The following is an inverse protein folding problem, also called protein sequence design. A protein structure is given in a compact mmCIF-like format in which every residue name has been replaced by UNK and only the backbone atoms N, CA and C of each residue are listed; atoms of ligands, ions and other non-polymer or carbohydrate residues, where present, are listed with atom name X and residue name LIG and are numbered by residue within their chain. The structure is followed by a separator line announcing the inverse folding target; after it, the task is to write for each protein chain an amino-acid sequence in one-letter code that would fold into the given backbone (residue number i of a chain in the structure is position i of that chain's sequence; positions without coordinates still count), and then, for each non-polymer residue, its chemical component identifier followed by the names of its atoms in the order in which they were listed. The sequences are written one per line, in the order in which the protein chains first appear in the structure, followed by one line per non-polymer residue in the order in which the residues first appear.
data_IF_949616554606
#
_entry.id   IF_949616554606
#
_cell.length_a   1.000
_cell.length_b   1.000
_cell.length_c   1.000
_cell.angle_alpha   90.00
_cell.angle_beta   90.00
_cell.angle_gamma   90.00
#
_symmetry.space_group_name_H-M   'P 1'
#
loop_
_entity.id
_entity.type
_entity.pdbx_description
1 polymer ?
#
# COMPACT_ATOMS: atom_id res chain seq x y z
N UNK A 1 32.50 46.90 30.67
CA UNK A 1 31.13 46.41 29.28
C UNK A 1 31.55 44.96 28.95
N UNK A 2 30.66 44.20 29.11
CA UNK A 2 30.22 43.04 29.32
C UNK A 2 30.13 42.56 27.56
N UNK A 3 30.83 42.09 26.89
CA UNK A 3 30.84 41.43 25.75
C UNK A 3 30.65 39.87 25.87
N UNK A 4 29.42 39.46 26.28
CA UNK A 4 29.48 37.98 25.91
C UNK A 4 28.17 37.46 24.85
N UNK A 5 28.81 37.68 23.54
CA UNK A 5 28.33 36.47 22.54
C UNK A 5 28.52 35.13 22.39
N UNK A 6 27.46 34.37 23.10
CA UNK A 6 27.10 33.11 22.78
C UNK A 6 26.61 32.87 21.16
N UNK A 7 27.19 33.32 20.62
CA UNK A 7 26.81 32.77 19.01
C UNK A 7 26.10 31.20 19.09
N UNK A 8 25.33 30.52 19.68
CA UNK A 8 24.73 29.40 19.42
C UNK A 8 24.65 29.29 17.73
N UNK A 9 25.60 28.61 17.51
CA UNK A 9 25.49 27.15 16.37
C UNK A 9 24.61 26.51 16.02
N UNK A 10 23.33 27.25 16.33
CA UNK A 10 22.07 25.89 16.01
C UNK A 10 22.73 25.35 14.77
N UNK A 11 23.28 24.28 14.83
CA UNK A 11 23.24 23.09 13.63
C UNK A 11 21.68 22.90 13.10
N UNK A 12 21.54 23.57 11.85
CA UNK A 12 20.36 23.83 10.82
C UNK A 12 20.39 22.02 10.73
N UNK A 13 20.43 21.04 10.60
CA UNK A 13 20.39 20.02 9.82
C UNK A 13 19.16 19.99 9.53
N UNK A 14 19.48 20.78 8.14
CA UNK A 14 18.50 20.36 7.07
C UNK A 14 19.08 19.24 6.25
N UNK A 15 18.88 18.20 6.75
CA UNK A 15 18.63 17.15 5.69
C UNK A 15 17.42 16.11 6.00
N UNK A 16 16.82 15.99 4.71
CA UNK A 16 15.90 15.10 4.28
C UNK A 16 15.04 15.73 3.70
N UNK A 17 15.56 16.27 2.56
CA UNK A 17 14.92 16.39 1.20
C UNK A 17 14.68 15.04 0.68
N UNK A 18 13.71 14.52 0.47
CA UNK A 18 13.45 13.36 -0.59
C UNK A 18 14.29 12.11 -0.75
N UNK A 19 14.20 11.92 0.86
CA UNK A 19 14.54 9.84 0.31
C UNK A 19 13.40 9.27 0.62
N UNK A 20 13.07 8.23 -0.19
CA UNK A 20 12.13 7.04 -0.21
C UNK A 20 11.99 6.21 0.96
N UNK A 21 10.54 6.15 1.48
CA UNK A 21 10.41 5.66 2.88
C UNK A 21 10.06 3.61 2.54
N UNK A 22 11.19 3.48 2.43
CA UNK A 22 10.91 2.25 1.85
C UNK A 22 10.34 1.02 2.98
N UNK A 23 10.67 1.52 4.17
CA UNK A 23 10.70 1.16 5.47
C UNK A 23 9.17 0.98 5.90
N UNK A 24 8.65 2.49 5.78
CA UNK A 24 7.40 2.62 6.39
C UNK A 24 6.02 1.87 4.87
N UNK A 25 6.51 1.46 3.84
CA UNK A 25 6.21 1.01 2.57
C UNK A 25 6.11 -0.91 2.93
N UNK A 26 7.48 -1.44 3.29
CA UNK A 26 7.01 -2.86 4.21
C UNK A 26 5.96 -2.48 5.22
N UNK A 27 6.22 -1.79 6.37
CA UNK A 27 5.03 -2.30 7.46
C UNK A 27 3.80 -1.47 7.24
N UNK A 28 3.47 -0.85 6.25
CA UNK A 28 2.31 -0.87 5.53
C UNK A 28 1.58 -2.35 5.46
N UNK A 29 2.36 -2.94 4.27
CA UNK A 29 1.97 -4.50 4.40
C UNK A 29 1.87 -5.04 5.22
N UNK A 30 3.13 -5.27 6.19
CA UNK A 30 2.81 -6.06 6.96
C UNK A 30 1.93 -6.47 8.09
N UNK A 31 1.66 -4.79 8.01
CA UNK A 31 0.34 -4.21 8.92
C UNK A 31 -1.05 -4.61 8.49
N UNK A 32 -1.22 -4.41 7.15
CA UNK A 32 -2.27 -5.04 6.31
C UNK A 32 -2.38 -6.59 6.82
N UNK A 33 -1.25 -7.42 5.94
CA UNK A 33 -1.27 -8.83 6.53
C UNK A 33 -1.76 -9.27 7.56
N UNK A 34 -1.52 -8.82 8.76
CA UNK A 34 -1.70 -8.74 10.01
C UNK A 34 -2.91 -9.04 10.84
N UNK A 35 -3.07 -7.61 10.12
CA UNK A 35 -4.49 -7.38 10.26
C UNK A 35 -5.78 -8.10 9.76
N UNK A 36 -5.05 -9.17 8.69
CA UNK A 36 -6.12 -9.40 7.84
C UNK A 36 -5.65 -11.36 7.48
N UNK A 37 -6.19 -11.95 8.71
CA UNK A 37 -5.24 -12.92 8.67
C UNK A 37 -6.32 -14.24 7.18
N UNK A 38 -5.32 -14.48 6.50
CA UNK A 38 -6.16 -15.35 5.25
C UNK A 38 -5.90 -14.39 3.59
N UNK A 39 -5.68 -12.54 3.99
CA UNK A 39 -5.72 -12.25 3.12
C UNK A 39 -3.96 -12.22 2.27
N UNK A 40 -4.03 -13.76 1.78
CA UNK A 40 -2.95 -13.77 0.30
C UNK A 40 -1.19 -13.83 0.72
N UNK A 41 -0.78 -14.95 0.45
CA UNK A 41 0.03 -15.03 0.15
C UNK A 41 0.82 -13.69 -0.86
N UNK A 42 2.15 -13.53 -0.12
CA UNK A 42 3.01 -12.35 -0.90
C UNK A 42 3.48 -12.75 -2.99
N UNK A 43 2.26 -12.78 -3.42
CA UNK A 43 2.43 -11.81 -4.81
C UNK A 43 1.65 -10.95 -4.67
N UNK A 44 1.49 -9.76 -5.98
CA UNK A 44 0.22 -9.29 -6.73
C UNK A 44 -0.25 -10.33 -7.47
N UNK A 45 -0.96 -11.13 -6.66
CA UNK A 45 -1.26 -12.45 -7.42
C UNK A 45 -2.51 -13.18 -6.38
N UNK A 46 -3.80 -12.90 -7.37
CA UNK A 46 -5.15 -13.97 -7.43
C UNK A 46 -4.84 -14.52 -6.29
N UNK A 47 -5.77 -14.55 -4.74
CA UNK A 47 -6.50 -15.19 -4.51
C UNK A 47 -7.71 -15.46 -5.38
N UNK A 48 -8.10 -16.50 -6.20
CA UNK A 48 -9.38 -16.89 -6.54
C UNK A 48 -10.94 -16.33 -5.25
N UNK A 49 -10.27 -16.50 -4.35
CA UNK A 49 -11.09 -16.70 -3.33
C UNK A 49 -10.69 -16.41 -2.04
N UNK A 50 -10.66 -14.91 -1.32
CA UNK A 50 -9.90 -14.93 0.23
C UNK A 50 -10.94 -15.30 1.55
N UNK A 51 -10.66 -15.87 2.02
CA UNK A 51 -11.89 -16.11 3.63
C UNK A 51 -11.77 -14.57 3.81
N UNK A 52 -13.31 -15.06 4.60
CA UNK A 52 -13.81 -13.55 5.44
C UNK A 52 -12.57 -12.57 6.13
N UNK A 53 -11.66 -13.71 6.64
CA UNK A 53 -10.95 -12.94 7.57
C UNK A 53 -9.54 -11.61 6.38
N UNK A 54 -9.20 -11.95 5.23
CA UNK A 54 -8.69 -12.22 3.88
C UNK A 54 -9.37 -10.47 3.54
N UNK A 55 -10.21 -10.98 3.36
CA UNK A 55 -11.25 -9.82 2.71
C UNK A 55 -11.19 -8.25 2.24
N UNK A 56 -10.76 -7.89 4.01
CA UNK A 56 -10.11 -6.31 3.77
C UNK A 56 -8.75 -5.79 3.68
N UNK A 57 -7.76 -7.28 3.09
CA UNK A 57 -6.16 -6.70 2.89
C UNK A 57 -6.45 -5.48 1.23
N UNK A 58 -7.16 -5.74 0.66
CA UNK A 58 -6.72 -4.74 -0.56
C UNK A 58 -7.38 -3.46 -0.53
N UNK A 59 -8.88 -3.18 0.49
CA UNK A 59 -8.83 -2.13 1.08
C UNK A 59 -8.15 -1.67 2.23
N UNK A 60 -7.27 -2.24 3.22
CA UNK A 60 -5.87 -1.90 3.81
C UNK A 60 -4.72 -1.28 3.10
N UNK A 61 -4.49 -1.90 1.91
CA UNK A 61 -3.51 -1.64 0.51
C UNK A 61 -3.75 0.22 0.80
N UNK A 62 -5.40 0.46 0.01
CA UNK A 62 -5.80 1.01 -0.21
C UNK A 62 -5.38 2.63 0.34
N UNK A 63 -6.15 1.98 1.89
CA UNK A 63 -5.94 3.01 2.97
C UNK A 63 -4.58 3.64 3.30
N UNK A 64 -3.62 2.61 3.30
CA UNK A 64 -2.04 2.81 3.41
C UNK A 64 -1.52 3.87 2.26
N UNK A 65 -2.01 3.95 1.08
CA UNK A 65 -1.80 4.96 0.11
C UNK A 65 -2.46 5.86 -0.43
N UNK A 66 -3.53 6.15 0.85
CA UNK A 66 -4.07 7.40 1.60
C UNK A 66 -5.43 8.10 -0.04
N UNK A 67 -5.56 5.99 -0.95
CA UNK A 67 -6.68 6.48 -2.01
C UNK A 67 -8.06 5.86 -1.08
N UNK A 68 -8.40 5.03 -0.50
CA UNK A 68 -9.61 4.75 0.54
C UNK A 68 -9.19 5.76 2.07
N UNK A 69 -10.07 6.97 2.15
CA UNK A 69 -10.37 7.49 3.73
C UNK A 69 -11.51 6.95 3.69
N UNK A 70 -11.53 6.72 5.51
CA UNK A 70 -12.67 6.67 6.05
C UNK A 70 -13.38 7.55 6.55
N UNK A 71 -14.17 8.55 5.98
CA UNK A 71 -14.93 9.63 5.82
C UNK A 71 -15.43 9.53 7.78
N UNK A 72 -16.01 8.77 8.15
CA UNK A 72 -16.42 8.18 9.06
C UNK A 72 -16.15 6.66 9.77
N UNK A 73 -16.59 6.15 11.06
CA UNK A 73 -16.77 4.63 11.10
C UNK A 73 -17.59 3.97 10.02
N UNK A 74 -18.31 4.28 9.45
CA UNK A 74 -19.62 3.55 8.62
C UNK A 74 -19.71 3.59 6.99
N UNK A 75 -18.83 5.46 6.60
CA UNK A 75 -18.56 5.28 5.57
C UNK A 75 -16.98 5.50 5.10
N UNK A 76 -16.58 4.99 3.90
CA UNK A 76 -15.78 4.60 3.19
C UNK A 76 -15.36 5.85 2.19
N UNK A 77 -14.75 6.45 1.30
CA UNK A 77 -14.58 7.26 0.40
C UNK A 77 -13.23 7.00 -0.40
N UNK A 78 -13.77 6.54 -1.97
CA UNK A 78 -12.11 6.07 -2.57
C UNK A 78 -12.31 6.88 -3.03
N UNK A 79 -10.98 7.73 -2.94
CA UNK A 79 -10.31 8.77 -4.39
C UNK A 79 -9.99 8.44 -5.66
N UNK A 80 -10.75 7.54 -6.39
CA UNK A 80 -10.17 6.86 -7.57
C UNK A 80 -9.06 7.93 -8.46
N UNK A 81 -9.67 9.31 -8.62
CA UNK A 81 -8.54 9.95 -9.14
C UNK A 81 -7.40 9.94 -8.42
N UNK A 82 -7.27 10.23 -7.35
CA UNK A 82 -6.07 9.91 -6.55
C UNK A 82 -5.08 8.67 -7.15
N UNK A 83 -5.98 7.16 -6.94
CA UNK A 83 -5.23 6.29 -7.15
C UNK A 83 -4.90 6.55 -8.94
N UNK A 84 -5.41 6.50 -10.18
CA UNK A 84 -5.28 7.03 -11.23
C UNK A 84 -3.46 7.89 -11.18
N UNK A 85 -3.78 8.66 -10.25
CA UNK A 85 -2.06 9.46 -10.57
C UNK A 85 -1.26 8.37 -10.01
N UNK A 86 -1.26 7.33 -9.64
CA UNK A 86 -0.01 6.84 -8.58
C UNK A 86 0.00 5.86 -9.50
N UNK A 87 -0.98 5.70 -10.60
CA UNK A 87 -0.55 4.66 -12.01
C UNK A 87 0.46 5.71 -12.89
N UNK A 88 1.07 5.03 -13.39
CA UNK A 88 1.83 5.46 -14.37
C UNK A 88 1.61 4.68 -16.04
N UNK A 89 1.32 3.43 -16.20
CA UNK A 89 1.13 2.81 -17.09
C UNK A 89 -0.43 3.25 -17.93
N UNK A 90 -0.59 3.62 -18.73
CA UNK A 90 -1.75 4.44 -19.25
C UNK A 90 -3.07 3.07 -19.47
N UNK A 91 -2.43 2.09 -20.24
CA UNK A 91 -3.54 0.91 -20.34
C UNK A 91 -4.16 0.46 -18.92
N UNK A 92 -3.03 0.31 -17.77
CA UNK A 92 -3.58 0.27 -16.69
C UNK A 92 -4.53 1.08 -15.84
N UNK A 93 -4.46 2.60 -16.54
CA UNK A 93 -5.83 3.80 -16.00
C UNK A 93 -6.69 3.65 -16.66
N UNK A 94 -6.85 3.36 -18.13
CA UNK A 94 -7.74 3.25 -18.76
C UNK A 94 -8.58 1.22 -18.30
N UNK A 95 -7.64 0.91 -17.81
CA UNK A 95 -8.98 -0.41 -17.48
C UNK A 95 -9.19 -0.04 -16.14
N UNK A 96 -8.34 0.43 -15.29
CA UNK A 96 -9.39 0.73 -13.97
C UNK A 96 -10.10 1.45 -13.75
N UNK A 97 -10.51 2.55 -15.20
CA UNK A 97 -11.95 2.62 -15.35
C UNK A 97 -13.18 2.19 -15.47
N UNK A 98 -12.45 0.77 -16.72
CA UNK A 98 -13.48 -0.37 -16.68
C UNK A 98 -13.70 -1.38 -15.24
N UNK A 99 -12.65 -1.30 -14.36
CA UNK A 99 -12.72 -1.95 -13.45
C UNK A 99 -13.37 -1.53 -12.50
N UNK A 100 -13.97 -0.25 -12.04
CA UNK A 100 -14.42 0.48 -11.31
C UNK A 100 -15.94 1.00 -11.85
N UNK A 101 -16.37 0.41 -12.80
CA UNK A 101 -17.61 1.14 -13.35
C UNK A 101 -19.05 0.58 -13.12
N UNK A 102 -18.59 -0.81 -12.65
CA UNK A 102 -19.94 -1.70 -12.11
C UNK A 102 -20.00 -1.85 -10.36
N UNK A 103 -19.18 -1.35 -9.94
CA UNK A 103 -19.21 -1.22 -8.19
C UNK A 103 -20.10 0.19 -8.06
N UNK A 104 -21.22 -0.29 -7.70
CA UNK A 104 -21.70 0.50 -6.68
C UNK A 104 -21.33 0.23 -5.39
N UNK A 105 -20.66 1.63 -4.67
CA UNK A 105 -19.99 1.39 -3.16
C UNK A 105 -20.85 0.65 -2.75
N UNK A 106 -20.82 -0.93 -2.08
CA UNK A 106 -22.01 -1.51 -1.46
C UNK A 106 -21.63 -1.45 0.04
N UNK A 107 -22.69 -0.41 0.34
CA UNK A 107 -22.74 -0.34 2.04
C UNK A 107 -22.40 -1.43 2.26
N UNK A 108 -22.92 -2.20 2.46
CA UNK A 108 -23.04 -3.75 3.15
C UNK A 108 -21.94 -4.09 3.29
N UNK A 109 -20.60 -4.36 1.88
CA UNK A 109 -19.51 -5.10 2.23
C UNK A 109 -18.50 -4.37 1.05
N UNK A 110 -17.88 -3.50 1.12
CA UNK A 110 -17.30 -2.09 0.83
C UNK A 110 -15.83 -2.84 0.87
N UNK A 111 -15.74 -4.00 1.29
CA UNK A 111 -14.30 -4.95 1.31
C UNK A 111 -14.11 -5.75 0.26
N UNK A 112 -15.53 -6.46 -0.26
CA UNK A 112 -15.86 -6.98 -1.05
C UNK A 112 -15.81 -6.68 -2.62
N UNK A 113 -16.37 -4.86 -2.45
CA UNK A 113 -16.24 -4.21 -3.53
C UNK A 113 -14.63 -3.95 -4.11
N UNK A 114 -13.54 -3.42 -3.10
CA UNK A 114 -12.70 -3.42 -3.49
C UNK A 114 -11.60 -4.31 -3.90
N UNK A 115 -11.82 -5.66 -3.14
CA UNK A 115 -11.42 -6.79 -3.47
C UNK A 115 -11.51 -6.94 -4.96
N UNK A 116 -12.82 -6.58 -5.49
CA UNK A 116 -13.08 -7.42 -6.56
C UNK A 116 -12.54 -5.99 -8.04
N UNK A 117 -12.25 -5.17 -7.26
CA UNK A 117 -11.47 -3.97 -8.22
C UNK A 117 -10.01 -4.73 -8.06
N UNK A 118 -9.91 -5.27 -7.12
CA UNK A 118 -8.54 -5.73 -6.67
C UNK A 118 -8.10 -6.98 -7.87
N UNK A 119 -9.15 -7.83 -7.92
CA UNK A 119 -9.14 -8.94 -8.66
C UNK A 119 -9.08 -8.82 -10.45
N UNK A 120 -9.50 -7.58 -10.47
CA UNK A 120 -10.24 -7.52 -12.17
C UNK A 120 -8.98 -6.60 -12.74
N UNK A 121 -8.64 -5.73 -12.14
CA UNK A 121 -7.01 -4.98 -12.14
C UNK A 121 -5.74 -6.08 -12.43
N UNK A 122 -5.62 -6.93 -11.11
CA UNK A 122 -4.67 -7.43 -11.14
C UNK A 122 -4.37 -8.53 -12.13
N UNK A 123 -5.61 -9.28 -12.38
CA UNK A 123 -5.86 -10.45 -13.92
C UNK A 123 -5.39 -9.63 -14.93
N UNK A 124 -5.37 -8.05 -15.24
CA UNK A 124 -5.20 -7.84 -16.77
C UNK A 124 -3.74 -6.60 -16.90
N UNK A 125 -3.54 -6.94 -15.73
CA UNK A 125 -2.27 -5.53 -15.50
C UNK A 125 -1.49 -5.66 -13.98
N UNK A 126 -1.55 -6.49 -14.21
CA UNK A 126 -0.37 -7.46 -12.53
C UNK A 126 0.67 -6.73 -12.30
N UNK A 127 0.82 -5.86 -11.23
CA UNK A 127 1.78 -5.16 -10.62
C UNK A 127 1.42 -3.78 -10.67
N UNK A 128 -0.08 -3.17 -10.71
CA UNK A 128 -0.22 -1.86 -10.88
C UNK A 128 -0.46 -1.66 -9.04
N UNK A 129 -1.36 -2.34 -8.17
CA UNK A 129 -1.59 -2.37 -6.92
C UNK A 129 -0.12 -1.79 -6.25
N UNK A 130 1.04 -2.45 -6.84
CA UNK A 130 2.67 -2.73 -5.98
C UNK A 130 3.29 -1.43 -6.69
N UNK A 131 3.09 -0.93 -7.77
CA UNK A 131 3.75 -0.25 -8.81
C UNK A 131 3.18 1.44 -7.58
N UNK A 132 1.78 1.20 -7.67
CA UNK A 132 0.97 2.35 -7.16
C UNK A 132 1.61 2.44 -5.72
N UNK A 133 1.64 1.51 -4.89
CA UNK A 133 2.36 1.71 -3.74
C UNK A 133 3.65 1.93 -3.58
N UNK A 134 4.63 1.60 -3.79
CA UNK A 134 5.87 1.60 -4.25
C UNK A 134 6.27 3.86 -4.32
N UNK A 135 5.29 3.89 -5.59
CA UNK A 135 5.07 5.28 -5.97
C UNK A 135 4.43 6.11 -4.55
N UNK A 136 3.72 5.91 -3.89
CA UNK A 136 2.95 6.48 -2.70
C UNK A 136 4.50 6.79 -1.73
N UNK A 137 4.99 5.86 -1.54
CA UNK A 137 6.01 5.91 -0.12
C UNK A 137 7.59 6.44 -0.88
N UNK A 138 7.40 6.98 -2.05
CA UNK A 138 8.69 7.06 -3.23
C UNK A 138 9.74 6.57 -3.16
N UNK A 139 9.55 4.75 -3.03
CA UNK A 139 10.64 4.18 -3.20
C UNK A 139 10.74 2.95 -4.62
N UNK A 140 11.59 2.31 -4.96
CA UNK A 140 11.87 1.38 -5.31
C UNK A 140 11.80 -0.31 -5.12
N UNK A 141 11.23 -1.56 -5.66
CA UNK A 141 11.20 -2.82 -5.96
C UNK A 141 12.21 -3.17 -4.87
N UNK A 142 13.74 -2.98 -5.38
CA UNK A 142 14.61 -3.45 -4.59
C UNK A 142 14.94 -3.19 -2.94
N UNK A 143 14.50 -2.04 -3.01
CA UNK A 143 14.70 -0.88 -1.59
C UNK A 143 13.57 -1.56 -0.78
N UNK A 144 12.44 -1.33 -1.19
CA UNK A 144 11.11 -2.04 -0.58
C UNK A 144 11.47 -3.68 -0.10
N UNK A 145 12.29 -4.72 -1.00
CA UNK A 145 12.20 -5.78 -0.75
C UNK A 145 13.01 -6.33 0.83
N UNK A 146 14.28 -5.35 0.38
CA UNK A 146 15.42 -4.79 1.26
C UNK A 146 14.79 -4.41 2.76
N UNK A 147 14.08 -3.75 3.04
CA UNK A 147 13.08 -3.38 4.10
C UNK A 147 12.16 -4.37 4.32
N UNK A 148 11.38 -5.11 3.70
CA UNK A 148 10.31 -5.88 3.91
C UNK A 148 11.20 -7.25 4.37
N UNK A 149 12.43 -7.36 4.42
CA UNK A 149 12.75 -8.91 4.98
C UNK A 149 13.31 -8.87 6.32
N UNK A 150 13.51 -8.08 7.11
CA UNK A 150 13.87 -8.07 8.27
C UNK A 150 11.99 -8.08 9.22
N UNK A 151 11.01 -7.73 8.79
CA UNK A 151 10.03 -8.02 9.53
C UNK A 151 9.02 -9.05 8.86
N UNK A 152 9.63 -9.85 8.14
CA UNK A 152 9.17 -11.05 7.47
C UNK A 152 10.17 -12.20 7.80
N UNK A 153 10.55 -12.23 8.21
CA UNK A 153 11.85 -13.86 8.31
C UNK A 153 11.65 -13.71 9.82
N UNK A 154 11.61 -15.05 10.25
CA UNK A 154 10.79 -15.40 11.27
C UNK A 154 9.49 -15.59 11.84
N UNK A 155 8.98 -14.71 11.13
CA UNK A 155 7.51 -14.75 11.25
C UNK A 155 6.54 -15.33 10.60
N UNK A 156 5.22 -16.09 10.92
CA UNK A 156 4.72 -17.08 10.33
C UNK A 156 3.14 -16.24 9.63
N UNK A 157 4.49 -15.09 8.82
CA UNK A 157 3.20 -14.60 7.94
C UNK A 157 3.31 -15.16 6.68
N UNK A 158 2.56 -15.04 6.12
CA UNK A 158 2.14 -15.79 4.29
C UNK A 158 3.06 -15.09 3.31
N UNK A 159 4.25 -14.95 3.91
CA UNK A 159 5.36 -14.04 2.76
C UNK A 159 6.04 -15.62 2.17
N UNK A 160 5.95 -15.65 0.52
CA UNK A 160 6.27 -16.19 -0.06
C UNK A 160 8.21 -15.89 0.06
N UNK A 161 8.55 -16.77 1.05
CA UNK A 161 10.28 -17.09 0.35
C UNK A 161 10.56 -17.73 1.90
N UNK A 162 10.38 -18.81 2.55
CA UNK A 162 10.96 -19.39 3.35
C UNK A 162 12.59 -19.63 2.71
N UNK A 163 13.69 -18.44 3.08
CA UNK A 163 15.07 -18.79 3.06
C UNK A 163 15.24 -19.81 3.19
N UNK A 164 15.47 -21.14 1.78
CA UNK A 164 15.86 -22.14 2.03
C UNK A 164 17.26 -21.41 3.00
N UNK A 165 17.90 -22.41 4.05
CA UNK A 165 19.22 -22.35 4.48
C UNK A 165 20.04 -23.18 3.61
#
# INVERSE_FOLDING_TARGET
LIVLLIGVSLATTWSQADEGDAKGAAEAVVTCVRDNPGGVAMNFSLVEQPSVEGKCYAKCLLKAIKVVRVVNPEVDSVHWTWFENLIDNPSAKAGLRDCKQFIVEDLDDFCASILSVYKCMNSRYPGTFRDAHLKHFKTDKDSFKRALLPLVVGQNLPFYERVKE
#
